data_IF_993109661609
#
_entry.id   IF_993109661609
#
_cell.length_a   1.000
_cell.length_b   1.000
_cell.length_c   1.000
_cell.angle_alpha   90.00
_cell.angle_beta   90.00
_cell.angle_gamma   90.00
#
_symmetry.space_group_name_H-M   'P 1'
#
loop_
_entity.id
_entity.type
_entity.pdbx_description
1 polymer ?
#
# COMPACT_ATOMS: atom_id res chain seq x y z
N UNK A 1 -29.95 32.30 31.23
CA UNK A 1 -30.20 31.57 30.41
C UNK A 1 -29.16 30.20 30.34
N UNK A 2 -30.18 29.06 29.93
CA UNK A 2 -28.69 27.74 30.00
C UNK A 2 -28.99 27.65 28.60
N UNK A 3 -27.33 27.97 28.32
CA UNK A 3 -26.98 26.94 27.01
C UNK A 3 -27.45 25.67 27.04
N UNK A 4 -27.51 25.34 25.93
CA UNK A 4 -27.60 23.38 25.72
C UNK A 4 -26.81 22.98 25.01
N UNK A 5 -25.63 22.59 25.24
CA UNK A 5 -24.91 22.14 23.98
C UNK A 5 -25.03 21.22 23.52
N UNK A 6 -25.51 21.08 22.41
CA UNK A 6 -25.55 19.63 21.61
C UNK A 6 -24.75 19.07 21.16
N UNK A 7 -24.56 17.85 21.84
CA UNK A 7 -23.20 16.89 21.78
C UNK A 7 -23.33 16.03 20.23
N UNK A 8 -22.65 16.45 18.63
CA UNK A 8 -23.23 15.56 18.36
C UNK A 8 -22.30 14.35 18.15
N UNK A 9 -22.81 13.18 18.15
CA UNK A 9 -21.85 12.42 18.16
C UNK A 9 -22.08 11.92 16.83
N UNK A 10 -20.50 11.82 15.92
CA UNK A 10 -20.46 11.52 14.51
C UNK A 10 -19.96 9.85 15.24
N UNK A 11 -21.47 8.89 14.54
CA UNK A 11 -20.73 7.42 14.96
C UNK A 11 -20.23 7.37 13.37
N UNK A 12 -18.68 7.10 13.26
CA UNK A 12 -18.20 6.19 12.00
C UNK A 12 -18.37 4.81 12.41
N UNK A 13 -19.19 4.45 10.70
CA UNK A 13 -19.58 3.02 10.71
C UNK A 13 -17.80 2.51 11.23
N UNK A 14 -17.52 1.36 12.03
CA UNK A 14 -16.32 0.49 12.06
C UNK A 14 -17.16 -0.22 10.36
N UNK A 15 -16.30 -0.65 9.90
CA UNK A 15 -16.42 -1.53 8.52
C UNK A 15 -15.98 -2.84 9.22
N UNK A 16 -16.50 -3.68 9.89
CA UNK A 16 -16.54 -5.30 10.09
C UNK A 16 -15.99 -5.80 8.69
N UNK A 17 -15.12 -5.80 8.70
CA UNK A 17 -15.19 -6.99 7.38
C UNK A 17 -14.58 -8.15 7.99
N UNK A 18 -15.67 -8.91 8.21
CA UNK A 18 -15.92 -10.09 8.44
C UNK A 18 -16.34 -11.00 7.14
N UNK A 19 -15.08 -12.21 6.82
CA UNK A 19 -15.35 -12.84 5.87
C UNK A 19 -15.35 -12.72 4.44
N UNK A 20 -14.64 -13.72 4.50
CA UNK A 20 -13.95 -13.65 2.31
C UNK A 20 -12.91 -12.77 1.69
N UNK A 21 -12.03 -13.11 2.71
CA UNK A 21 -10.88 -11.85 1.54
C UNK A 21 -9.52 -13.19 2.14
N UNK A 22 -8.88 -12.83 1.30
CA UNK A 22 -7.32 -13.81 1.45
C UNK A 22 -6.53 -12.75 1.65
N UNK A 23 -5.83 -13.13 2.85
CA UNK A 23 -4.92 -12.36 3.78
C UNK A 23 -3.10 -12.05 3.18
N UNK A 24 -2.51 -11.38 3.12
CA UNK A 24 -1.38 -11.12 2.58
C UNK A 24 -0.65 -10.15 3.42
N UNK A 25 0.41 -10.47 4.65
CA UNK A 25 1.34 -10.51 5.24
C UNK A 25 2.07 -9.06 4.48
N UNK A 26 2.32 -7.66 4.39
CA UNK A 26 3.29 -7.02 4.23
C UNK A 26 4.57 -7.08 5.12
N UNK A 27 6.00 -7.17 4.40
CA UNK A 27 6.77 -6.67 4.83
C UNK A 27 7.67 -5.28 4.37
N UNK A 28 7.54 -4.53 3.47
CA UNK A 28 8.12 -3.68 3.27
C UNK A 28 7.00 -2.73 2.12
N UNK A 29 7.32 -1.40 2.62
CA UNK A 29 6.55 -0.57 1.37
C UNK A 29 7.96 0.25 0.77
N UNK A 30 7.75 0.33 -0.54
CA UNK A 30 8.93 1.18 -1.27
C UNK A 30 7.83 2.60 -2.03
N UNK A 31 8.64 3.78 -1.90
CA UNK A 31 8.48 4.73 -3.23
C UNK A 31 9.22 4.37 -4.39
N UNK A 32 8.73 4.72 -5.56
CA UNK A 32 9.54 4.95 -6.81
C UNK A 32 9.62 6.42 -7.23
N UNK A 33 11.06 6.85 -7.22
CA UNK A 33 11.33 8.16 -7.61
C UNK A 33 12.67 7.84 -9.12
N UNK A 34 11.45 8.46 -9.89
CA UNK A 34 11.88 8.96 -10.96
C UNK A 34 13.08 9.67 -10.98
N UNK A 35 14.35 9.65 -12.37
CA UNK A 35 15.35 10.22 -12.30
C UNK A 35 15.38 11.13 -13.29
N UNK A 36 16.67 12.23 -12.88
CA UNK A 36 16.80 12.80 -14.44
C UNK A 36 17.90 11.72 -15.35
N UNK A 37 17.35 12.40 -16.52
CA UNK A 37 17.88 11.30 -18.18
C UNK A 37 19.85 11.66 -17.82
N UNK A 38 20.25 10.34 -18.07
CA UNK A 38 21.50 10.55 -18.17
C UNK A 38 21.92 10.23 -16.75
N UNK A 39 21.23 9.71 -15.33
CA UNK A 39 21.83 9.43 -14.38
C UNK A 39 22.02 7.69 -14.58
N UNK A 40 23.47 7.38 -14.35
CA UNK A 40 23.96 6.31 -14.47
C UNK A 40 24.01 5.48 -12.85
N UNK A 41 24.24 4.05 -12.66
CA UNK A 41 24.09 3.16 -11.59
C UNK A 41 25.74 3.45 -11.41
N UNK A 42 25.93 2.06 -10.27
CA UNK A 42 27.87 2.05 -9.70
C UNK A 42 28.22 1.35 -11.49
N UNK A 43 27.85 1.01 -12.10
CA UNK A 43 28.26 -0.19 -13.28
C UNK A 43 28.75 1.01 -14.27
N UNK A 44 27.73 2.20 -14.07
CA UNK A 44 28.13 2.81 -15.23
C UNK A 44 26.76 3.08 -16.15
N UNK A 45 25.58 2.26 -16.05
CA UNK A 45 24.32 1.78 -16.72
C UNK A 45 23.49 2.87 -16.32
N UNK A 46 22.54 3.30 -17.75
CA UNK A 46 21.35 4.55 -17.15
C UNK A 46 20.59 3.79 -16.83
N UNK A 47 20.19 4.49 -15.53
CA UNK A 47 18.62 3.83 -14.70
C UNK A 47 17.66 5.06 -14.96
N UNK A 48 16.38 5.06 -14.60
CA UNK A 48 15.42 5.78 -15.10
C UNK A 48 14.66 6.24 -13.55
N UNK A 49 14.74 4.98 -12.56
CA UNK A 49 14.51 5.31 -11.56
C UNK A 49 14.67 4.15 -10.46
N UNK A 50 14.81 4.61 -8.98
CA UNK A 50 15.03 3.86 -8.22
C UNK A 50 13.89 3.43 -6.95
N UNK A 51 13.91 2.39 -6.33
CA UNK A 51 13.32 2.16 -5.41
C UNK A 51 13.62 2.69 -4.23
N UNK A 52 13.07 3.34 -2.71
CA UNK A 52 13.44 3.64 -1.58
C UNK A 52 12.26 3.11 -1.11
N UNK A 53 12.81 2.36 0.41
CA UNK A 53 12.14 1.89 1.60
C UNK A 53 11.57 3.28 1.87
N UNK A 54 9.90 3.25 2.49
CA UNK A 54 9.07 4.39 3.22
C UNK A 54 8.39 3.73 3.76
N UNK A 55 7.63 4.56 4.72
CA UNK A 55 6.24 4.42 5.71
C UNK A 55 5.39 4.77 4.80
N UNK A 56 3.81 4.90 5.14
CA UNK A 56 2.77 4.78 5.24
C UNK A 56 1.90 5.02 5.93
N UNK A 57 1.08 5.95 5.85
CA UNK A 57 -0.08 6.81 6.82
C UNK A 57 -0.78 5.93 7.74
N UNK A 58 -0.64 5.79 8.79
CA UNK A 58 -1.85 4.30 9.09
C UNK A 58 -3.24 4.73 8.97
N UNK A 59 -4.06 3.20 8.39
CA UNK A 59 -5.35 3.42 8.23
C UNK A 59 -5.67 2.33 7.41
N UNK A 60 -6.86 2.54 6.88
CA UNK A 60 -7.40 1.79 5.68
C UNK A 60 -7.58 2.07 4.50
N UNK A 61 -6.92 1.67 3.59
CA UNK A 61 -6.98 1.99 1.96
C UNK A 61 -7.68 0.86 1.30
N UNK A 62 -8.29 1.18 0.56
CA UNK A 62 -9.20 0.92 -0.90
C UNK A 62 -8.15 0.86 -2.48
N UNK A 63 -7.50 -0.23 -2.45
CA UNK A 63 -6.14 0.04 -3.36
C UNK A 63 -6.46 -1.47 -4.15
N UNK A 64 -5.76 -0.78 -5.38
CA UNK A 64 -5.78 -1.99 -6.70
C UNK A 64 -4.09 -2.35 -6.38
N UNK A 65 -3.77 -3.26 -6.84
CA UNK A 65 -2.32 -3.79 -6.90
C UNK A 65 -1.88 -4.55 -8.07
N UNK A 66 -0.94 -4.40 -8.78
CA UNK A 66 -0.25 -4.88 -10.25
C UNK A 66 1.11 -5.11 -10.41
N UNK A 67 1.68 -6.28 -10.98
CA UNK A 67 2.83 -6.72 -11.18
C UNK A 67 3.80 -5.33 -11.12
N UNK A 68 5.10 -5.42 -10.46
CA UNK A 68 5.76 -4.12 -10.63
C UNK A 68 7.56 -5.49 -10.82
N UNK A 69 8.49 -4.64 -10.65
CA UNK A 69 9.90 -5.39 -10.79
C UNK A 69 10.06 -5.99 -9.95
N UNK A 70 10.41 -7.12 -9.92
CA UNK A 70 11.33 -8.56 -9.24
C UNK A 70 10.03 -8.64 -8.39
N UNK A 71 9.71 -9.04 -7.21
CA UNK A 71 9.10 -9.42 -6.28
C UNK A 71 8.08 -8.15 -5.52
N UNK A 72 7.90 -6.82 -6.43
CA UNK A 72 7.39 -5.56 -5.93
C UNK A 72 5.99 -5.65 -6.27
N UNK A 73 5.04 -5.36 -5.89
CA UNK A 73 3.82 -4.76 -6.46
C UNK A 73 3.19 -3.45 -6.21
N UNK A 74 2.91 -3.17 -7.76
CA UNK A 74 2.58 -1.33 -7.87
C UNK A 74 0.90 -1.39 -6.82
N UNK A 75 1.08 -0.15 -6.27
CA UNK A 75 -0.22 0.71 -5.73
C UNK A 75 -0.40 1.30 -7.06
N UNK A 76 -1.69 0.59 -7.52
CA UNK A 76 -2.23 1.77 -9.58
C UNK A 76 -2.61 3.00 -8.78
N UNK A 77 -2.20 3.61 -9.58
CA UNK A 77 -2.23 5.07 -9.53
C UNK A 77 -1.26 6.30 -8.13
N UNK A 78 -0.57 5.29 -8.04
CA UNK A 78 0.45 5.80 -6.93
C UNK A 78 2.11 5.76 -7.18
N UNK A 79 2.59 6.09 -6.55
CA UNK A 79 4.32 5.92 -6.69
C UNK A 79 4.80 4.95 -5.68
N UNK A 80 3.70 4.25 -5.07
CA UNK A 80 3.87 3.56 -3.73
C UNK A 80 3.83 1.82 -4.79
N UNK A 81 4.67 1.33 -3.75
CA UNK A 81 4.74 -0.27 -4.20
C UNK A 81 4.89 -1.39 -2.78
N UNK A 82 4.42 -2.83 -2.90
CA UNK A 82 4.23 -3.11 -1.64
C UNK A 82 5.18 -4.38 -2.04
N UNK A 83 5.99 -4.63 -0.84
CA UNK A 83 6.51 -6.39 -0.81
C UNK A 83 5.90 -7.50 0.01
N UNK A 84 5.36 -8.13 -0.63
CA UNK A 84 5.03 -9.22 0.75
C UNK A 84 5.97 -10.00 1.56
N UNK A 85 5.38 -10.38 2.76
CA UNK A 85 6.69 -11.38 3.27
C UNK A 85 6.57 -12.91 2.53
N UNK A 86 5.77 -13.17 1.90
CA UNK A 86 5.63 -14.59 1.38
C UNK A 86 5.75 -13.79 -0.19
N UNK A 87 5.60 -14.87 -1.39
CA UNK A 87 5.61 -14.52 -2.49
C UNK A 87 3.81 -15.13 -2.66
N UNK A 88 3.78 -13.48 -3.51
CA UNK A 88 2.02 -13.61 -3.47
C UNK A 88 1.33 -13.94 -4.72
N UNK A 89 2.36 -14.17 -5.67
CA UNK A 89 2.48 -14.71 -6.97
C UNK A 89 2.01 -13.71 -8.18
N UNK A 90 0.93 -13.62 -9.66
CA UNK A 90 0.74 -13.04 -10.49
C UNK A 90 -0.27 -12.15 -10.05
N UNK A 91 -0.10 -10.91 -10.35
CA UNK A 91 -1.05 -9.64 -10.24
C UNK A 91 -1.79 -9.07 -11.56
N UNK A 92 -1.02 -9.55 -12.55
CA UNK A 92 -1.01 -8.28 -13.37
C UNK A 92 -1.98 -7.87 -14.31
N UNK A 93 -3.24 -8.43 -14.33
CA UNK A 93 -4.77 -8.10 -14.53
C UNK A 93 -5.22 -6.72 -12.93
N UNK A 94 -4.74 -7.00 -12.24
CA UNK A 94 -4.71 -5.40 -11.36
C UNK A 94 -5.83 -7.13 -10.51
N UNK A 95 -5.23 -6.73 -8.80
CA UNK A 95 -6.31 -6.70 -7.93
C UNK A 95 -6.47 -5.75 -6.88
N UNK A 96 -7.82 -5.93 -7.05
CA UNK A 96 -8.26 -4.74 -6.06
C UNK A 96 -8.21 -5.68 -4.26
N UNK A 97 -8.12 -4.97 -3.29
CA UNK A 97 -8.28 -5.27 -1.99
C UNK A 97 -8.34 -3.73 -0.88
N UNK A 98 -8.07 -4.16 0.37
CA UNK A 98 -7.94 -2.96 1.39
C UNK A 98 -6.43 -3.27 2.29
N UNK A 99 -5.92 -2.39 2.05
CA UNK A 99 -4.67 -2.46 2.41
C UNK A 99 -5.02 -1.46 4.02
N UNK A 100 -4.82 -2.22 5.09
CA UNK A 100 -4.48 -1.59 6.17
C UNK A 100 -3.31 -1.58 6.60
N UNK A 101 -2.76 -0.38 6.75
CA UNK A 101 -1.35 -0.41 7.15
C UNK A 101 -1.19 0.35 8.85
N UNK A 102 -0.39 -1.04 9.76
CA UNK A 102 -0.30 -0.97 10.83
C UNK A 102 0.55 0.38 11.28
N UNK A 103 1.22 0.14 12.35
CA UNK A 103 2.09 1.11 12.87
C UNK A 103 3.60 0.88 11.96
N UNK A 104 3.83 0.17 11.51
CA UNK A 104 4.69 -0.41 10.26
C UNK A 104 4.67 -1.50 9.49
N UNK A 105 5.15 -1.57 8.40
CA UNK A 105 4.94 -2.19 7.72
C UNK A 105 4.53 -3.68 7.73
N UNK A 106 5.35 -4.14 9.01
CA UNK A 106 5.04 -5.44 9.69
C UNK A 106 4.49 -5.93 10.51
N UNK A 107 3.23 -4.58 10.27
CA UNK A 107 2.08 -4.78 11.05
C UNK A 107 0.78 -4.59 10.30
N UNK A 108 1.21 -4.30 9.13
CA UNK A 108 0.64 -4.07 8.09
C UNK A 108 -0.40 -5.24 7.18
N UNK A 109 -1.16 -5.41 6.66
CA UNK A 109 -1.83 -6.52 6.00
C UNK A 109 -3.22 -5.97 4.57
N UNK A 110 -2.56 -6.40 3.76
CA UNK A 110 -3.26 -6.68 2.41
C UNK A 110 -4.87 -7.54 2.28
N UNK A 111 -5.80 -7.32 1.66
CA UNK A 111 -7.01 -8.20 2.33
C UNK A 111 -7.52 -8.19 0.59
N UNK A 112 -6.92 -9.05 -0.11
CA UNK A 112 -7.54 -9.44 -1.27
C UNK A 112 -9.26 -9.50 -1.34
N UNK A 113 -9.77 -9.32 -2.30
CA UNK A 113 -11.21 -9.24 -2.69
C UNK A 113 -11.37 -10.37 -3.57
N UNK A 114 -12.10 -11.18 -3.42
CA UNK A 114 -12.77 -12.42 -4.16
C UNK A 114 -12.91 -11.68 -5.36
#
# INVERSE_FOLDING_TARGET
MRVIIAILILITPTISYSQDYEEHDVEEFYKKIELESGTLDEDGDEIDFIFVETELDQGQYEIEITDGPGDLYEIKGTDYFIKFKFYYGYAGYGEEGILDVGTSAWSSTFYKKE
#
